data_IF_182038589594
#
_entry.id   IF_182038589594
#
_cell.length_a   1.000
_cell.length_b   1.000
_cell.length_c   1.000
_cell.angle_alpha   90.00
_cell.angle_beta   90.00
_cell.angle_gamma   90.00
#
_symmetry.space_group_name_H-M   'P 1'
#
loop_
_entity.id
_entity.type
_entity.pdbx_description
1 polymer ?
#
# COMPACT_ATOMS: atom_id res chain seq x y z
N UNK A 1 6.93 13.78 11.34
CA UNK A 1 6.24 14.59 9.82
C UNK A 1 4.89 13.90 9.74
N UNK A 2 4.34 14.49 11.05
CA UNK A 2 3.01 14.43 11.55
C UNK A 2 1.96 15.70 11.11
N UNK A 3 2.16 17.47 11.38
CA UNK A 3 0.97 17.71 11.52
C UNK A 3 0.30 17.86 10.31
N UNK A 4 1.48 18.36 9.44
CA UNK A 4 0.96 18.47 7.50
C UNK A 4 -0.17 17.43 7.45
N UNK A 5 0.62 16.32 7.30
CA UNK A 5 -0.97 14.61 7.12
C UNK A 5 -1.81 14.51 7.68
N UNK A 6 -1.49 15.19 9.20
CA UNK A 6 -3.08 14.99 10.00
C UNK A 6 -3.80 16.33 9.87
N UNK A 7 -3.77 17.40 9.43
CA UNK A 7 -4.22 18.48 8.90
C UNK A 7 -4.84 18.75 7.70
N UNK A 8 -4.22 18.10 6.63
CA UNK A 8 -4.59 18.16 5.11
C UNK A 8 -5.09 16.79 4.48
N UNK A 9 -4.46 15.83 5.36
CA UNK A 9 -5.44 14.08 4.68
C UNK A 9 -6.62 14.38 4.29
N UNK A 10 -7.26 14.63 3.21
CA UNK A 10 -8.66 14.43 2.89
C UNK A 10 -8.78 12.97 2.96
N UNK A 11 -8.63 11.90 2.71
CA UNK A 11 -8.59 10.53 2.40
C UNK A 11 -7.68 9.84 2.18
N UNK A 12 -7.74 8.34 1.84
CA UNK A 12 -7.23 7.71 0.75
C UNK A 12 -7.72 7.40 -0.42
N UNK A 13 -7.02 6.82 -1.77
CA UNK A 13 -7.61 6.37 -3.03
C UNK A 13 -8.11 4.97 -2.76
N UNK A 14 -9.15 4.87 -2.77
CA UNK A 14 -9.62 3.38 -2.87
C UNK A 14 -9.23 2.52 -3.89
N UNK A 15 -9.04 1.40 -3.73
CA UNK A 15 -8.60 0.30 -5.29
C UNK A 15 -9.31 -0.71 -5.17
N UNK A 16 -9.98 -1.02 -6.34
CA UNK A 16 -11.05 -2.80 -6.15
C UNK A 16 -10.36 -3.67 -6.07
N UNK A 17 -10.36 -4.89 -5.09
CA UNK A 17 -9.09 -6.18 -5.69
C UNK A 17 -9.27 -6.56 -6.80
N UNK A 18 -9.97 -6.44 -7.87
CA UNK A 18 -9.84 -6.55 -9.12
C UNK A 18 -9.05 -5.59 -10.13
N UNK A 19 -8.78 -4.19 -9.60
CA UNK A 19 -7.76 -3.50 -9.75
C UNK A 19 -6.45 -3.98 -9.41
N UNK A 20 -6.41 -4.42 -8.61
CA UNK A 20 -5.56 -4.54 -7.80
C UNK A 20 -4.43 -5.83 -8.41
N UNK A 21 -5.42 -6.80 -8.78
CA UNK A 21 -5.02 -8.28 -9.22
C UNK A 21 -4.79 -7.80 -10.76
N UNK A 22 -5.34 -6.97 -11.31
CA UNK A 22 -4.99 -6.32 -12.96
C UNK A 22 -3.67 -5.89 -12.99
N UNK A 23 -3.23 -5.25 -11.86
CA UNK A 23 -2.35 -4.08 -11.61
C UNK A 23 -0.79 -4.64 -11.27
N UNK A 24 -1.03 -6.04 -10.91
CA UNK A 24 -0.21 -7.07 -10.51
C UNK A 24 0.08 -8.03 -11.55
N UNK A 25 -1.08 -8.73 -12.45
CA UNK A 25 -0.66 -9.38 -13.02
C UNK A 25 -0.56 -9.22 -14.76
N UNK A 26 -1.35 -8.15 -14.86
CA UNK A 26 -1.14 -8.03 -16.62
C UNK A 26 -0.43 -6.57 -16.33
N UNK A 27 0.37 -5.51 -15.37
CA UNK A 27 0.74 -4.60 -15.47
C UNK A 27 2.17 -4.95 -15.06
N UNK A 28 2.20 -6.13 -14.14
CA UNK A 28 3.80 -6.37 -13.75
C UNK A 28 4.28 -5.70 -12.43
N UNK A 29 3.13 -5.54 -12.08
CA UNK A 29 3.64 -4.24 -11.26
C UNK A 29 3.56 -4.46 -9.81
N UNK A 30 4.60 -4.21 -8.74
CA UNK A 30 5.43 -4.96 -7.25
C UNK A 30 4.27 -4.58 -6.25
N UNK A 31 3.14 -4.49 -6.19
CA UNK A 31 1.85 -4.28 -5.75
C UNK A 31 1.14 -4.58 -4.53
N UNK A 32 1.59 -4.51 -3.06
CA UNK A 32 0.55 -5.63 -2.13
C UNK A 32 -0.16 -5.19 -1.43
N UNK A 33 -0.78 -5.96 -0.10
CA UNK A 33 -1.82 -5.06 0.61
C UNK A 33 -0.91 -5.72 2.05
N UNK A 34 -1.44 -4.23 2.64
CA UNK A 34 -0.78 -4.82 4.55
C UNK A 34 -1.38 -3.71 5.13
N UNK A 35 -2.33 -4.76 6.30
CA UNK A 35 -3.36 -4.03 6.87
C UNK A 35 -4.48 -2.76 6.07
N UNK A 36 -4.81 -3.74 5.22
CA UNK A 36 -5.76 -3.12 4.13
C UNK A 36 -5.37 -1.68 3.56
N UNK A 37 -4.02 -0.96 3.59
CA UNK A 37 -3.71 -0.32 2.98
C UNK A 37 -2.85 -0.98 1.64
N UNK A 38 -2.39 0.01 0.79
CA UNK A 38 -2.02 -1.19 -0.96
C UNK A 38 -0.85 0.23 -0.90
N UNK A 39 0.61 -0.71 -1.30
CA UNK A 39 1.70 -0.23 -1.11
C UNK A 39 2.61 -0.52 -2.56
N UNK A 40 3.05 0.60 -3.48
CA UNK A 40 3.63 0.07 -4.85
C UNK A 40 5.12 -0.02 -4.52
N UNK A 41 5.71 -0.87 -4.73
CA UNK A 41 7.33 -0.98 -4.84
C UNK A 41 7.95 -1.05 -6.15
N UNK A 42 7.12 -1.07 -7.02
CA UNK A 42 7.60 -1.33 -8.66
C UNK A 42 8.85 -0.72 -8.72
N UNK A 43 8.97 0.80 -8.40
CA UNK A 43 9.79 1.54 -9.04
C UNK A 43 11.48 1.46 -7.98
N UNK A 44 10.63 0.79 -7.01
CA UNK A 44 12.18 0.62 -6.21
C UNK A 44 12.41 -0.84 -6.49
N UNK A 45 11.45 -1.50 -6.89
CA UNK A 45 11.98 -3.08 -7.78
C UNK A 45 12.87 -2.55 -8.73
N UNK A 46 12.32 -2.11 -9.92
CA UNK A 46 12.68 -1.76 -10.92
C UNK A 46 14.18 -1.27 -10.99
N UNK A 47 14.04 0.45 -10.60
CA UNK A 47 15.27 1.25 -10.66
C UNK A 47 16.65 0.96 -9.54
N UNK A 48 15.74 0.38 -8.36
CA UNK A 48 16.48 0.54 -7.44
C UNK A 48 17.02 2.11 -6.34
N UNK A 49 17.52 2.29 -5.32
CA UNK A 49 17.45 3.40 -4.78
C UNK A 49 18.89 4.11 -5.23
N UNK A 50 19.18 5.03 -6.25
CA UNK A 50 20.53 5.79 -6.61
C UNK A 50 20.45 6.70 -5.89
N UNK A 51 21.70 7.21 -5.49
CA UNK A 51 22.24 8.21 -4.70
C UNK A 51 23.03 9.00 -6.01
N UNK A 52 23.02 10.36 -5.92
CA UNK A 52 22.98 11.07 -6.91
C UNK A 52 23.57 12.62 -6.39
N UNK A 53 25.01 12.81 -6.48
CA UNK A 53 25.74 13.62 -5.96
C UNK A 53 25.55 15.00 -6.77
N UNK A 54 26.17 16.33 -6.42
CA UNK A 54 26.02 17.80 -7.10
C UNK A 54 26.95 17.87 -8.41
N UNK A 55 26.55 17.97 -9.31
CA UNK A 55 27.43 18.07 -10.80
C UNK A 55 28.76 18.37 -10.37
N UNK A 56 29.22 18.00 -10.89
CA UNK A 56 30.96 17.99 -11.17
C UNK A 56 31.28 17.22 -9.58
N UNK A 57 30.88 16.38 -8.98
CA UNK A 57 31.28 16.14 -8.12
C UNK A 57 31.45 14.53 -7.91
N UNK A 58 32.33 13.92 -7.12
CA UNK A 58 32.40 12.10 -7.10
C UNK A 58 31.00 12.13 -5.96
N UNK A 59 30.03 11.02 -6.31
CA UNK A 59 29.42 11.00 -4.92
C UNK A 59 29.64 9.97 -4.73
N UNK A 60 29.58 9.77 -2.76
CA UNK A 60 30.39 8.89 -1.56
C UNK A 60 29.22 7.74 -1.73
N UNK A 61 30.28 6.96 -1.79
CA UNK A 61 29.18 5.32 -1.63
C UNK A 61 28.81 5.48 -0.34
N UNK A 62 27.40 5.61 -0.19
CA UNK A 62 26.58 5.26 0.36
C UNK A 62 25.20 4.05 0.06
N UNK A 63 25.09 3.36 1.07
CA UNK A 63 24.49 2.24 1.16
C UNK A 63 23.09 3.00 0.76
N UNK A 64 22.39 2.43 -0.22
CA UNK A 64 21.31 3.48 -0.50
C UNK A 64 20.02 2.51 -1.04
N UNK A 65 20.17 1.47 -0.01
CA UNK A 65 18.94 -0.20 -0.02
C UNK A 65 18.56 0.46 1.82
N UNK A 66 17.60 0.90 1.36
CA UNK A 66 16.89 1.36 3.17
C UNK A 66 15.49 0.20 3.32
N UNK A 67 14.72 -0.21 2.14
CA UNK A 67 14.38 -1.72 2.39
C UNK A 67 14.97 -3.07 2.42
N UNK A 68 14.27 -3.52 3.55
CA UNK A 68 15.05 -4.91 3.93
C UNK A 68 15.02 -5.79 2.53
N UNK A 69 15.71 -6.45 2.20
CA UNK A 69 15.31 -7.55 0.82
C UNK A 69 14.50 -8.64 1.25
N UNK A 70 14.15 -9.01 2.36
CA UNK A 70 13.11 -10.27 2.41
C UNK A 70 12.28 -9.47 2.43
N UNK A 71 11.82 -8.10 2.82
CA UNK A 71 10.39 -8.06 2.65
C UNK A 71 10.50 -7.06 1.23
N UNK A 72 11.02 -6.86 0.29
CA UNK A 72 11.01 -6.33 -0.63
C UNK A 72 11.08 -7.59 -1.88
N UNK A 73 11.09 -8.60 -1.57
CA UNK A 73 11.31 -9.94 -2.15
C UNK A 73 9.95 -10.79 -2.26
N UNK A 74 9.29 -9.98 -1.11
CA UNK A 74 7.62 -10.43 -0.35
C UNK A 74 6.98 -10.10 -1.64
N UNK A 75 6.99 -8.29 -1.71
CA UNK A 75 6.36 -7.87 -3.02
C UNK A 75 6.89 -8.58 -4.46
N UNK A 76 7.91 -8.70 -4.44
CA UNK A 76 8.24 -8.94 -5.92
C UNK A 76 7.36 -10.32 -6.45
N UNK A 77 7.05 -11.58 -5.51
CA UNK A 77 7.05 -12.57 -5.51
C UNK A 77 5.16 -13.23 -5.18
N UNK A 78 4.71 -12.48 -4.32
CA UNK A 78 3.40 -12.07 -3.85
C UNK A 78 2.45 -11.19 -3.79
N UNK A 79 2.56 -10.52 -5.22
CA UNK A 79 2.11 -9.00 -5.62
C UNK A 79 0.80 -9.53 -5.75
N UNK A 80 -0.66 -8.20 -5.49
CA UNK A 80 -1.36 -9.02 -5.38
C UNK A 80 -2.00 -9.12 -4.41
N UNK A 81 -1.36 -10.22 -3.44
CA UNK A 81 -2.07 -10.78 -2.61
C UNK A 81 -1.74 -9.67 -1.20
N UNK A 82 -2.83 -10.06 -0.17
CA UNK A 82 -2.62 -9.72 0.93
C UNK A 82 -1.73 -9.93 2.01
N UNK A 83 0.00 -9.14 1.68
CA UNK A 83 0.74 -9.80 2.91
C UNK A 83 0.72 -9.80 4.18
N UNK A 84 -0.34 -9.02 4.95
CA UNK A 84 -0.45 -9.02 6.60
C UNK A 84 0.07 -9.57 7.26
N UNK A 85 -0.05 -11.06 7.14
CA UNK A 85 0.11 -12.16 7.92
C UNK A 85 1.83 -12.62 7.32
N UNK A 86 2.11 -12.42 6.44
CA UNK A 86 3.47 -12.86 5.81
C UNK A 86 4.68 -11.87 6.49
N UNK A 87 4.36 -10.17 6.51
CA UNK A 87 5.18 -9.45 7.09
C UNK A 87 4.98 -9.53 8.40
N UNK A 88 4.18 -9.81 9.23
CA UNK A 88 4.23 -9.99 10.67
C UNK A 88 4.60 -10.87 11.39
N UNK A 89 4.90 -11.78 10.34
CA UNK A 89 5.63 -12.88 10.45
C UNK A 89 6.73 -13.02 9.89
N UNK A 90 7.85 -12.04 9.16
CA UNK A 90 9.36 -11.98 9.04
C UNK A 90 10.21 -11.93 10.20
N UNK A 91 11.24 -12.91 10.20
CA UNK A 91 12.13 -13.47 11.03
C UNK A 91 13.23 -12.15 11.16
N UNK A 92 12.68 -10.40 10.77
CA UNK A 92 13.58 -9.48 10.96
C UNK A 92 13.50 -9.01 12.22
N UNK A 93 14.03 -8.78 13.54
CA UNK A 93 14.30 -7.43 14.33
C UNK A 93 12.79 -6.60 14.52
N UNK A 94 12.30 -6.30 15.71
CA UNK A 94 11.05 -5.79 16.13
C UNK A 94 11.18 -4.23 15.38
N UNK A 95 12.13 -4.28 16.15
CA UNK A 95 12.69 -2.71 15.65
C UNK A 95 12.92 -2.05 14.08
N UNK A 96 13.55 -3.02 13.32
CA UNK A 96 13.87 -3.01 12.26
C UNK A 96 12.57 -3.03 10.98
N UNK A 97 11.84 -4.33 11.62
CA UNK A 97 10.47 -4.45 11.16
C UNK A 97 9.55 -3.47 11.07
N UNK A 98 9.61 -2.44 12.34
CA UNK A 98 8.92 -1.36 12.82
C UNK A 98 8.95 -0.35 11.87
N UNK A 99 10.61 -0.12 11.73
CA UNK A 99 11.24 0.94 10.71
C UNK A 99 10.92 0.98 9.45
N UNK A 100 11.02 -0.24 8.95
CA UNK A 100 10.22 -0.94 7.57
C UNK A 100 8.79 -0.41 7.51
N UNK A 101 8.04 -0.85 8.08
CA UNK A 101 6.38 -0.61 8.21
C UNK A 101 6.56 0.89 8.02
N UNK A 102 7.04 1.46 8.83
CA UNK A 102 7.08 3.46 8.77
C UNK A 102 7.71 3.37 7.37
N UNK A 103 8.44 3.41 6.70
CA UNK A 103 9.28 3.64 5.57
C UNK A 103 8.08 3.25 4.19
N UNK A 104 7.10 2.30 4.16
CA UNK A 104 6.51 1.75 3.46
C UNK A 104 5.24 2.83 3.80
N UNK A 105 4.65 3.04 4.92
CA UNK A 105 3.45 4.14 5.24
C UNK A 105 4.09 5.97 4.41
N UNK A 106 5.34 6.14 4.47
CA UNK A 106 5.96 7.12 3.81
C UNK A 106 6.02 7.53 2.39
N UNK A 107 6.53 6.24 2.13
CA UNK A 107 7.08 6.46 0.29
C UNK A 107 6.65 5.31 -0.57
N UNK A 108 5.33 4.48 -0.07
CA UNK A 108 5.36 3.43 -1.38
C UNK A 108 3.96 3.74 -0.87
N UNK A 109 3.18 4.13 0.20
CA UNK A 109 1.59 4.06 -0.06
C UNK A 109 1.12 4.78 -1.06
N UNK A 110 -0.06 3.72 -1.73
CA UNK A 110 -0.76 4.78 -2.61
C UNK A 110 -2.20 4.93 -2.69
N UNK A 111 -2.96 3.76 -1.24
CA UNK A 111 -4.03 4.12 -1.44
C UNK A 111 -4.80 2.82 -0.47
N UNK A 112 -5.80 2.42 0.17
CA UNK A 112 -6.66 1.23 0.74
C UNK A 112 -7.24 0.61 -0.11
N UNK A 113 -7.48 -0.60 0.14
CA UNK A 113 -8.72 -1.75 -0.39
C UNK A 113 -10.17 -1.32 -0.62
N UNK A 114 -10.80 -0.96 -1.26
CA UNK A 114 -12.20 -0.72 -1.43
C UNK A 114 -12.90 -1.91 -1.60
N UNK A 115 -13.32 -2.33 -0.17
CA UNK A 115 -14.27 -3.58 -0.03
C UNK A 115 -15.60 -3.70 -0.30
N UNK A 116 -16.31 -2.51 -0.72
CA UNK A 116 -17.80 -2.09 -1.03
C UNK A 116 -18.65 -3.33 -2.02
N UNK A 117 -17.01 -3.63 -2.76
CA UNK A 117 -17.61 -5.53 -3.67
C UNK A 117 -17.66 -6.39 -3.21
N UNK A 118 -16.94 -6.63 -2.30
CA UNK A 118 -16.89 -7.77 -1.52
C UNK A 118 -18.19 -8.56 -1.10
N UNK A 119 -17.96 -9.93 -0.96
CA UNK A 119 -19.46 -10.49 -0.99
C UNK A 119 -19.74 -10.17 0.65
N UNK A 120 -18.92 -10.20 1.27
CA UNK A 120 -19.62 -9.73 2.42
C UNK A 120 -19.85 -8.78 2.97
N UNK A 121 -19.86 -7.36 2.17
CA UNK A 121 -21.14 -6.42 2.37
C UNK A 121 -21.81 -6.49 0.96
N UNK A 122 -22.19 -7.45 0.13
CA UNK A 122 -23.16 -7.74 -0.75
C UNK A 122 -23.82 -8.67 0.13
N UNK A 123 -24.21 -8.92 1.49
CA UNK A 123 -24.59 -10.01 2.06
C UNK A 123 -26.21 -8.87 1.95
N UNK A 124 -27.18 -9.95 2.28
CA UNK A 124 -29.00 -8.72 2.28
C UNK A 124 -29.16 -7.98 3.80
N UNK A 125 -27.91 -7.78 4.48
CA UNK A 125 -28.19 -7.40 5.44
C UNK A 125 -27.63 -5.54 5.53
N UNK A 126 -27.14 -5.35 4.36
CA UNK A 126 -26.37 -4.49 4.27
C UNK A 126 -27.48 -3.78 2.88
N UNK A 127 -27.77 -4.16 2.49
CA UNK A 127 -29.11 -3.60 1.67
C UNK A 127 -30.23 -2.98 2.04
N UNK A 128 -30.06 -3.80 3.41
CA UNK A 128 -31.56 -2.81 3.85
C UNK A 128 -30.90 -1.50 4.40
N UNK A 129 -29.75 -1.46 4.65
CA UNK A 129 -29.16 0.11 5.34
C UNK A 129 -29.15 1.13 3.83
N UNK A 130 -29.03 0.15 2.84
CA UNK A 130 -28.52 1.42 1.73
C UNK A 130 -30.27 1.49 1.37
N UNK A 131 -31.10 0.53 1.61
CA UNK A 131 -32.47 1.07 1.49
C UNK A 131 -33.34 2.38 2.12
N UNK A 132 -32.72 2.20 2.98
CA UNK A 132 -33.35 3.37 4.46
C UNK A 132 -32.60 4.22 3.79
N UNK A 133 -31.56 4.45 3.85
CA UNK A 133 -30.73 5.88 3.37
C UNK A 133 -31.29 6.61 1.96
N UNK A 134 -31.86 5.68 0.96
CA UNK A 134 -32.21 6.06 -0.50
C UNK A 134 -33.79 6.57 0.12
N UNK A 135 -34.51 6.05 0.67
CA UNK A 135 -35.84 6.57 1.04
C UNK A 135 -35.92 8.11 2.09
N UNK A 136 -34.75 8.26 2.85
CA UNK A 136 -34.56 9.72 3.36
C UNK A 136 -34.22 10.82 2.58
N UNK A 137 -33.87 10.78 1.18
CA UNK A 137 -33.54 11.81 0.07
C UNK A 137 -34.67 12.40 -0.65
N UNK A 138 -35.90 11.44 -0.88
CA UNK A 138 -36.62 11.92 -1.72
C UNK A 138 -37.93 12.56 -1.14
N UNK A 139 -38.17 12.95 -0.36
CA UNK A 139 -39.22 14.05 0.60
C UNK A 139 -38.35 15.70 0.52
N UNK A 140 -38.27 16.15 -0.32
CA UNK A 140 -37.98 17.68 -0.12
C UNK A 140 -38.02 18.28 -2.02
#
# INVERSE_FOLDING_TARGET
MTIMRWNNRVGHMGYTPQEISTMANTSGRAISIYDGLIYDLTEYVNFGPSVQGPHGEVTPSADSQFMDSTLVNLFKYSSGQDLTKAIDNLNIGSRTLAAQKTCLCNLFLIGMVDSQNSPQYLSPRSTLVRLVRQRTTTNL
#
